data_IF_737033893279
#
_entry.id   IF_737033893279
#
_cell.length_a   1.000
_cell.length_b   1.000
_cell.length_c   1.000
_cell.angle_alpha   90.00
_cell.angle_beta   90.00
_cell.angle_gamma   90.00
#
_symmetry.space_group_name_H-M   'P 1'
#
loop_
_entity.id
_entity.type
_entity.pdbx_description
1 polymer ?
#
# COMPACT_ATOMS: atom_id res chain seq x y z
N UNK A 1 -19.87 -34.21 6.24
CA UNK A 1 -20.26 -33.27 7.54
C UNK A 1 -18.73 -32.44 6.70
N UNK A 2 -19.32 -31.62 6.96
CA UNK A 2 -18.24 -30.30 6.65
C UNK A 2 -17.72 -29.51 8.06
N UNK A 3 -16.09 -30.18 8.18
CA UNK A 3 -15.30 -29.77 9.03
C UNK A 3 -15.93 -28.16 9.14
N UNK A 4 -16.43 -27.61 10.71
CA UNK A 4 -15.96 -26.09 11.04
C UNK A 4 -14.99 -25.82 11.25
N UNK A 5 -14.47 -24.91 10.54
CA UNK A 5 -13.06 -24.62 10.02
C UNK A 5 -12.37 -23.73 11.62
N UNK A 6 -11.26 -24.33 12.27
CA UNK A 6 -10.70 -23.87 13.63
C UNK A 6 -10.84 -22.51 13.55
N UNK A 7 -12.03 -22.19 14.58
CA UNK A 7 -12.14 -21.11 15.40
C UNK A 7 -10.41 -20.45 15.48
N UNK A 8 -10.42 -19.75 14.65
CA UNK A 8 -9.36 -18.87 14.75
C UNK A 8 -8.68 -17.97 15.75
N UNK A 9 -8.07 -17.85 16.80
CA UNK A 9 -7.99 -17.32 18.27
C UNK A 9 -7.44 -15.95 17.58
N UNK A 10 -8.38 -14.80 17.60
CA UNK A 10 -7.46 -13.34 17.47
C UNK A 10 -7.39 -13.12 18.86
N UNK A 11 -6.52 -12.14 19.48
CA UNK A 11 -6.21 -11.37 20.09
C UNK A 11 -6.81 -10.40 20.32
N UNK A 12 -7.80 -9.88 21.41
CA UNK A 12 -7.85 -8.31 21.58
C UNK A 12 -6.53 -7.29 21.44
N UNK A 13 -6.25 -6.45 20.85
CA UNK A 13 -5.01 -5.55 21.15
C UNK A 13 -5.64 -4.08 21.13
N UNK A 14 -4.59 -3.41 21.44
CA UNK A 14 -4.62 -1.73 21.29
C UNK A 14 -3.09 -1.26 20.47
N UNK A 15 -2.78 -0.65 19.87
CA UNK A 15 -1.80 -0.27 19.45
C UNK A 15 -1.40 1.31 18.87
N UNK A 16 -0.61 1.62 19.32
CA UNK A 16 -0.66 2.86 18.53
C UNK A 16 0.95 3.09 17.87
N UNK A 17 1.12 4.08 16.88
CA UNK A 17 2.25 4.44 16.25
C UNK A 17 2.35 5.67 15.56
N UNK A 18 4.21 6.04 15.71
CA UNK A 18 4.62 7.11 15.72
C UNK A 18 5.33 7.34 14.21
N UNK A 19 4.68 8.49 13.11
CA UNK A 19 6.21 8.73 12.54
C UNK A 19 6.96 9.06 12.81
N UNK A 20 8.32 9.08 12.67
CA UNK A 20 9.36 9.05 12.73
C UNK A 20 10.11 10.20 11.83
N UNK A 21 10.51 11.35 12.33
CA UNK A 21 10.70 12.46 11.67
C UNK A 21 12.43 11.96 11.26
N UNK A 22 12.33 11.37 9.36
CA UNK A 22 13.26 11.15 8.89
C UNK A 22 14.20 12.03 7.93
N UNK A 23 15.51 11.93 7.61
CA UNK A 23 16.07 12.89 6.86
C UNK A 23 15.76 12.38 5.66
N UNK A 24 15.57 11.49 5.44
CA UNK A 24 15.43 10.67 3.79
C UNK A 24 13.64 11.49 3.98
N UNK A 25 12.99 11.54 2.78
CA UNK A 25 11.62 11.53 2.28
C UNK A 25 10.98 9.92 1.60
N UNK A 26 11.27 9.31 2.42
CA UNK A 26 10.83 7.86 1.94
C UNK A 26 9.27 7.61 2.40
N UNK A 27 8.90 6.48 1.75
CA UNK A 27 7.52 6.27 2.33
C UNK A 27 7.38 5.96 3.58
N UNK A 28 6.83 5.72 4.95
CA UNK A 28 7.12 5.41 6.06
C UNK A 28 5.51 3.95 5.96
N UNK A 29 5.71 3.42 6.72
CA UNK A 29 4.49 2.79 6.88
C UNK A 29 4.59 1.89 8.13
N UNK A 30 3.84 2.51 8.77
CA UNK A 30 3.54 2.07 10.37
C UNK A 30 2.42 0.77 10.66
N UNK A 31 2.83 -0.34 11.10
CA UNK A 31 1.73 -1.28 10.76
C UNK A 31 0.49 -1.41 12.49
N UNK A 32 -0.66 -0.47 12.09
CA UNK A 32 -1.46 -1.26 13.24
C UNK A 32 -1.64 -2.81 13.15
N UNK A 33 -2.36 -2.86 11.85
CA UNK A 33 -3.15 -4.00 12.23
C UNK A 33 -2.35 -5.12 11.17
N UNK A 34 -1.88 -6.44 11.18
CA UNK A 34 -0.98 -7.60 9.94
C UNK A 34 -1.94 -8.66 10.37
N UNK A 35 -2.06 -9.33 9.16
CA UNK A 35 -2.21 -10.59 8.88
C UNK A 35 -2.39 -11.68 9.58
N UNK A 36 -0.85 -11.47 10.82
CA UNK A 36 -1.27 -12.08 11.75
C UNK A 36 -2.28 -11.92 13.21
N UNK A 37 -2.19 -10.25 13.36
CA UNK A 37 -3.03 -9.63 14.13
C UNK A 37 -4.92 -10.25 13.37
N UNK A 38 -5.10 -9.87 12.44
CA UNK A 38 -6.06 -9.81 12.18
C UNK A 38 -7.33 -11.26 11.59
N UNK A 39 -6.07 -12.60 11.49
CA UNK A 39 -6.20 -13.71 11.16
C UNK A 39 -6.54 -13.42 9.51
N UNK A 40 -5.44 -12.64 8.81
CA UNK A 40 -5.47 -12.58 7.46
C UNK A 40 -6.50 -11.55 6.79
N UNK A 41 -7.37 -10.96 7.55
CA UNK A 41 -8.69 -10.40 6.97
C UNK A 41 -8.67 -9.24 6.85
N UNK A 42 -7.25 -8.16 7.18
CA UNK A 42 -7.07 -6.99 7.07
C UNK A 42 -5.54 -6.78 7.15
N UNK A 43 -5.38 -5.79 6.43
CA UNK A 43 -4.15 -4.93 6.94
C UNK A 43 -4.46 -3.59 7.09
N UNK A 44 -3.85 -3.31 8.07
CA UNK A 44 -3.85 -1.51 8.37
C UNK A 44 -3.12 -0.95 8.82
N UNK A 45 -2.43 0.23 8.17
CA UNK A 45 -1.19 0.92 7.90
C UNK A 45 -1.59 2.45 8.19
N UNK A 46 -1.01 3.09 9.23
CA UNK A 46 -0.70 4.24 9.24
C UNK A 46 0.05 4.72 8.29
N UNK A 47 0.19 6.02 7.45
CA UNK A 47 1.45 6.17 6.16
C UNK A 47 1.82 7.16 6.01
N UNK A 48 2.94 7.35 6.07
CA UNK A 48 3.17 8.91 5.21
C UNK A 48 3.91 8.62 4.13
N UNK A 49 3.10 9.50 3.31
CA UNK A 49 3.59 9.47 2.01
C UNK A 49 4.03 11.14 1.26
N UNK A 50 4.72 10.99 0.60
CA UNK A 50 5.94 11.69 0.07
C UNK A 50 5.39 12.47 -1.30
N UNK A 51 5.05 13.45 -2.40
CA UNK A 51 5.49 13.58 -3.57
C UNK A 51 6.61 12.49 -4.00
N UNK A 52 6.34 12.33 -5.61
CA UNK A 52 7.38 12.17 -5.71
C UNK A 52 8.05 10.42 -5.52
N UNK A 53 7.21 9.86 -4.27
CA UNK A 53 7.30 8.55 -4.04
C UNK A 53 6.67 7.75 -4.22
N UNK A 54 5.44 8.00 -5.01
CA UNK A 54 3.87 7.14 -4.97
C UNK A 54 4.26 5.91 -6.06
N UNK A 55 3.51 5.04 -5.86
CA UNK A 55 3.65 3.68 -6.70
C UNK A 55 3.67 4.14 -7.88
N UNK A 56 4.23 3.20 -8.91
CA UNK A 56 3.11 3.25 -10.52
C UNK A 56 1.57 2.97 -10.52
N UNK A 57 1.00 3.49 -11.00
CA UNK A 57 -0.37 3.06 -11.38
C UNK A 57 -0.39 1.39 -11.62
N UNK A 58 -1.35 0.71 -10.64
CA UNK A 58 -1.34 -0.93 -10.79
C UNK A 58 -2.55 -1.37 -10.50
N UNK A 59 -2.82 -2.42 -10.34
CA UNK A 59 -3.99 -3.29 -10.66
C UNK A 59 -3.83 -4.47 -9.37
N UNK A 60 -4.20 -4.51 -8.13
CA UNK A 60 -4.68 -5.63 -7.83
C UNK A 60 -5.47 -6.66 -7.63
N UNK A 61 -5.42 -8.22 -7.93
CA UNK A 61 -6.29 -9.13 -8.68
C UNK A 61 -6.89 -9.98 -7.47
N UNK A 62 -6.59 -9.49 -6.06
CA UNK A 62 -6.83 -10.34 -4.84
C UNK A 62 -7.23 -9.00 -3.82
N UNK A 63 -6.64 -8.06 -3.86
CA UNK A 63 -7.08 -6.63 -2.59
C UNK A 63 -7.86 -5.93 -3.53
N UNK A 64 -9.08 -5.45 -2.40
CA UNK A 64 -9.57 -4.10 -2.39
C UNK A 64 -8.44 -3.42 -1.88
N UNK A 65 -8.00 -2.02 -1.49
CA UNK A 65 -7.62 -1.10 -1.03
C UNK A 65 -8.37 0.14 -0.58
N UNK A 66 -8.53 0.83 0.39
CA UNK A 66 -8.70 2.04 1.29
C UNK A 66 -8.07 3.24 1.79
N UNK A 67 -8.42 4.04 1.48
CA UNK A 67 -7.50 5.53 2.14
C UNK A 67 -8.70 6.29 2.91
N UNK A 68 -8.18 6.54 4.30
CA UNK A 68 -8.90 7.69 5.09
C UNK A 68 -7.80 8.78 5.40
N UNK A 69 -7.84 9.88 4.84
CA UNK A 69 -6.80 10.97 4.72
C UNK A 69 -6.91 11.76 6.29
N UNK A 70 -6.04 11.53 7.03
CA UNK A 70 -5.41 12.25 8.32
C UNK A 70 -5.11 13.81 7.98
N UNK A 71 -4.08 13.76 7.27
CA UNK A 71 -3.42 15.16 7.17
C UNK A 71 -2.97 15.13 5.16
N UNK A 72 -2.79 16.88 5.11
CA UNK A 72 -2.38 16.52 3.29
C UNK A 72 -3.92 16.09 2.61
N UNK A 73 -3.50 16.50 1.31
CA UNK A 73 -4.10 15.75 0.28
C UNK A 73 -3.67 15.23 -0.73
N UNK A 74 -4.59 14.32 -1.34
CA UNK A 74 -4.34 13.48 -2.34
C UNK A 74 -5.17 13.84 -3.72
N UNK A 75 -4.56 13.11 -5.05
CA UNK A 75 -5.73 13.12 -5.93
C UNK A 75 -5.46 11.73 -6.10
N UNK A 76 -6.22 10.42 -6.24
CA UNK A 76 -6.33 9.46 -6.99
C UNK A 76 -7.17 9.34 -8.41
N UNK A 77 -6.23 8.59 -9.36
CA UNK A 77 -6.89 8.10 -10.57
C UNK A 77 -8.10 6.75 -9.99
N UNK A 78 -8.59 6.48 -10.48
CA UNK A 78 -9.05 5.40 -10.66
C UNK A 78 -10.16 4.65 -11.79
N UNK A 79 -9.41 3.64 -12.54
CA UNK A 79 -10.16 3.73 -13.99
C UNK A 79 -10.17 4.69 -14.95
N UNK A 80 -11.55 5.39 -15.01
CA UNK A 80 -12.23 6.71 -15.73
C UNK A 80 -11.91 7.71 -14.66
N UNK A 81 -11.93 7.22 -14.01
CA UNK A 81 -12.06 8.35 -12.39
C UNK A 81 -11.45 9.31 -11.59
N UNK A 82 -11.53 10.16 -11.44
CA UNK A 82 -10.50 11.31 -10.59
C UNK A 82 -11.06 11.61 -9.52
N UNK A 83 -10.48 11.61 -8.07
CA UNK A 83 -11.13 11.55 -6.96
C UNK A 83 -10.00 12.68 -6.24
N UNK A 84 -10.52 13.85 -5.75
CA UNK A 84 -9.29 14.84 -4.85
C UNK A 84 -10.00 14.42 -3.08
N UNK A 85 -9.13 14.19 -2.15
CA UNK A 85 -9.41 13.36 -1.67
C UNK A 85 -8.45 14.49 -0.09
N UNK A 86 -9.20 15.42 0.66
CA UNK A 86 -8.61 15.89 1.71
C UNK A 86 -8.83 15.60 3.13
N UNK A 87 -8.50 16.39 4.54
CA UNK A 87 -8.58 15.48 5.33
C UNK A 87 -10.03 14.94 5.95
N UNK A 88 -10.10 13.98 6.36
CA UNK A 88 -11.70 13.47 6.72
C UNK A 88 -12.23 12.71 5.56
N UNK A 89 -11.52 12.41 4.04
CA UNK A 89 -11.93 11.68 3.21
C UNK A 89 -11.81 10.05 3.18
N UNK A 90 -12.84 9.55 3.04
CA UNK A 90 -12.64 8.21 2.61
C UNK A 90 -12.57 7.89 1.20
N UNK A 91 -11.55 7.01 0.72
CA UNK A 91 -11.41 6.48 -0.53
C UNK A 91 -11.11 5.25 -0.64
N UNK A 92 -12.09 4.59 -1.62
CA UNK A 92 -12.26 3.02 -1.53
C UNK A 92 -11.81 2.60 -3.17
N UNK A 93 -10.64 2.11 -3.13
CA UNK A 93 -10.15 1.37 -4.47
C UNK A 93 -10.72 0.07 -4.86
N UNK A 94 -11.84 -0.19 -5.70
CA UNK A 94 -11.91 -1.53 -6.09
C UNK A 94 -10.87 -2.23 -6.68
N UNK A 95 -10.20 -3.84 -6.11
CA UNK A 95 -10.11 -4.60 -7.05
C UNK A 95 -10.36 -5.01 -8.42
N UNK A 96 -8.99 -5.30 -9.43
CA UNK A 96 -9.48 -5.28 -10.86
C UNK A 96 -9.15 -4.01 -11.22
N UNK A 97 -9.52 -2.60 -10.88
CA UNK A 97 -9.56 -1.27 -11.35
C UNK A 97 -7.99 -1.02 -11.33
N UNK A 98 -7.58 -0.76 -12.07
CA UNK A 98 -5.91 0.13 -11.79
C UNK A 98 -6.53 1.64 -11.30
N UNK A 99 -5.41 1.86 -10.32
CA UNK A 99 -5.54 2.69 -9.71
C UNK A 99 -4.14 3.42 -9.52
N UNK A 100 -4.02 4.66 -9.26
CA UNK A 100 -2.95 5.18 -8.58
C UNK A 100 -3.17 7.14 -7.98
N UNK A 101 -1.96 7.43 -7.62
CA UNK A 101 -2.61 8.86 -6.63
C UNK A 101 -1.51 9.72 -6.83
N UNK A 102 -1.38 11.08 -7.06
CA UNK A 102 -0.41 12.27 -6.30
C UNK A 102 -0.87 12.59 -5.05
N UNK A 103 0.33 13.30 -4.45
CA UNK A 103 0.25 13.74 -3.28
C UNK A 103 0.56 15.31 -3.47
N UNK A 104 -0.08 16.13 -3.36
CA UNK A 104 -1.10 17.13 -3.67
C UNK A 104 -0.12 18.64 -2.95
N UNK A 105 0.64 17.74 -1.61
CA UNK A 105 1.22 18.56 -0.64
C UNK A 105 2.68 18.31 -0.14
N UNK A 106 3.41 18.87 0.60
CA UNK A 106 4.59 18.45 1.22
C UNK A 106 4.48 17.04 1.68
N UNK A 107 3.81 16.70 2.20
CA UNK A 107 3.51 15.38 3.00
C UNK A 107 1.96 14.96 3.31
N UNK A 108 1.73 14.08 2.93
CA UNK A 108 0.38 13.46 3.45
C UNK A 108 0.09 12.23 4.14
N UNK A 109 -0.69 12.07 5.61
CA UNK A 109 -0.60 11.11 6.57
C UNK A 109 -2.01 10.40 6.43
N UNK A 110 -1.99 9.19 6.01
CA UNK A 110 -2.89 8.36 5.45
C UNK A 110 -3.32 6.95 6.38
N UNK A 111 -4.81 6.89 6.07
CA UNK A 111 -4.65 5.22 7.23
C UNK A 111 -5.11 4.43 5.56
N UNK A 112 -4.37 2.86 5.70
CA UNK A 112 -4.32 2.39 4.21
C UNK A 112 -4.62 0.82 4.91
N UNK A 113 -6.23 0.65 4.30
CA UNK A 113 -6.38 -1.01 4.13
C UNK A 113 -6.31 -1.17 3.35
N UNK A 114 -5.77 -2.70 3.51
CA UNK A 114 -5.84 -3.75 2.07
C UNK A 114 -6.63 -4.95 3.08
N UNK A 115 -7.51 -5.15 2.22
CA UNK A 115 -8.15 -6.74 2.72
C UNK A 115 -8.60 -7.63 1.23
N UNK A 116 -8.27 -9.06 1.06
CA UNK A 116 -7.52 -9.39 2.78
C UNK A 116 -6.53 -9.33 2.49
N UNK A 117 -5.77 -9.06 3.90
CA UNK A 117 -4.15 -9.34 4.49
C UNK A 117 -3.41 -9.74 3.38
N UNK A 118 -2.30 -9.68 3.46
CA UNK A 118 -1.08 -10.38 3.05
C UNK A 118 0.24 -9.81 2.08
N UNK A 119 0.06 -8.76 1.93
CA UNK A 119 0.38 -7.74 1.20
C UNK A 119 1.74 -7.48 1.42
N UNK A 120 1.94 -7.42 2.95
CA UNK A 120 2.99 -7.42 3.78
C UNK A 120 4.23 -7.98 3.35
N UNK A 121 4.24 -9.66 3.18
CA UNK A 121 5.11 -10.18 1.74
C UNK A 121 5.66 -9.62 0.90
N UNK A 122 4.55 -8.70 0.31
CA UNK A 122 5.10 -8.11 -1.29
C UNK A 122 5.98 -7.33 -0.61
N UNK A 123 5.55 -6.12 0.42
CA UNK A 123 6.54 -4.85 0.44
C UNK A 123 7.77 -5.27 1.12
N UNK A 124 7.76 -6.50 2.31
CA UNK A 124 9.40 -7.04 2.04
C UNK A 124 10.52 -7.61 1.29
N UNK A 125 9.73 -7.68 0.28
CA UNK A 125 10.24 -8.68 -0.67
C UNK A 125 10.67 -7.18 -1.74
N UNK A 126 9.83 -6.36 -1.85
CA UNK A 126 10.03 -5.62 -2.77
C UNK A 126 11.03 -4.54 -2.19
N UNK A 127 11.20 -4.13 -0.56
CA UNK A 127 12.15 -3.44 0.17
C UNK A 127 13.55 -3.91 0.13
N UNK A 128 13.26 -5.37 -0.11
CA UNK A 128 14.95 -6.06 -0.43
C UNK A 128 15.16 -6.03 -1.99
N UNK A 129 14.43 -5.61 -2.85
CA UNK A 129 14.61 -6.02 -3.99
C UNK A 129 15.39 -4.47 -4.25
N UNK A 130 14.47 -3.37 -4.10
CA UNK A 130 14.88 -1.99 -3.88
C UNK A 130 16.00 -1.70 -3.48
N UNK A 131 16.52 -2.73 -1.91
CA UNK A 131 17.93 -2.41 -1.59
C UNK A 131 19.30 -3.20 -2.61
N UNK A 132 18.58 -4.71 -2.93
CA UNK A 132 19.94 -5.39 -4.16
C UNK A 132 20.13 -4.91 -5.19
N UNK A 133 19.61 -3.68 -5.35
CA UNK A 133 19.29 -3.24 -6.65
C UNK A 133 20.30 -1.71 -6.56
N UNK A 134 20.26 -1.26 -5.60
CA UNK A 134 20.48 -0.06 -5.11
C UNK A 134 19.97 1.38 -5.70
N UNK A 135 18.57 1.21 -5.77
CA UNK A 135 17.78 1.56 -6.60
C UNK A 135 17.64 3.32 -5.68
N UNK A 136 18.12 4.41 -5.98
CA UNK A 136 17.78 5.23 -5.01
C UNK A 136 17.23 6.39 -5.45
N UNK A 137 16.59 6.32 -6.37
CA UNK A 137 15.88 7.02 -7.30
C UNK A 137 15.17 7.11 -8.60
N UNK A 138 14.09 8.36 -9.25
CA UNK A 138 13.34 7.80 -10.53
C UNK A 138 14.44 8.66 -11.77
N UNK A 139 13.78 8.46 -12.65
CA UNK A 139 12.79 7.23 -13.58
C UNK A 139 13.94 6.02 -13.39
N UNK A 140 13.49 5.14 -13.03
CA UNK A 140 13.51 3.18 -12.85
C UNK A 140 13.98 2.60 -14.01
N UNK A 141 15.01 2.27 -13.88
CA UNK A 141 15.92 1.84 -15.36
C UNK A 141 15.26 0.32 -15.30
N UNK A 142 15.11 0.36 -17.01
CA UNK A 142 14.05 -0.82 -17.52
C UNK A 142 14.05 -2.07 -17.47
N UNK A 143 15.19 -2.20 -16.80
CA UNK A 143 15.79 -3.57 -16.16
C UNK A 143 15.41 -3.61 -14.89
N UNK A 144 15.48 -2.97 -14.07
CA UNK A 144 14.96 -2.87 -12.75
C UNK A 144 13.57 -3.21 -12.69
N UNK A 145 12.72 -2.18 -13.70
CA UNK A 145 11.30 -2.06 -13.68
C UNK A 145 10.67 -3.67 -14.17
N UNK A 146 11.16 -4.65 -14.69
CA UNK A 146 11.01 -5.77 -15.31
C UNK A 146 10.81 -6.45 -14.05
N UNK A 147 11.61 -6.55 -13.63
CA UNK A 147 12.39 -7.13 -12.03
C UNK A 147 10.98 -6.97 -10.96
N UNK A 148 10.73 -5.68 -11.21
CA UNK A 148 9.89 -5.52 -10.18
C UNK A 148 8.19 -5.67 -10.54
N UNK A 149 8.05 -5.95 -11.89
CA UNK A 149 6.99 -6.26 -12.69
C UNK A 149 6.72 -7.73 -11.90
N UNK A 150 7.78 -8.97 -12.34
CA UNK A 150 7.88 -9.84 -12.50
C UNK A 150 7.64 -10.51 -10.95
N UNK A 151 8.23 -9.73 -9.94
CA UNK A 151 7.86 -9.90 -8.37
C UNK A 151 6.02 -9.29 -8.16
N UNK A 152 5.60 -8.36 -8.52
CA UNK A 152 4.27 -8.03 -8.28
C UNK A 152 3.83 -9.23 -8.82
N UNK A 153 4.12 -9.60 -10.10
CA UNK A 153 2.73 -10.43 -10.50
C UNK A 153 2.78 -11.83 -9.76
N UNK A 154 3.58 -11.70 -8.62
CA UNK A 154 3.75 -13.09 -7.78
C UNK A 154 2.26 -12.98 -6.73
N UNK A 155 2.50 -11.59 -6.17
CA UNK A 155 1.69 -11.39 -5.45
C UNK A 155 0.24 -11.19 -6.07
N UNK A 156 -0.40 -10.83 -7.69
CA UNK A 156 -1.60 -10.92 -8.02
C UNK A 156 -1.24 -9.06 -8.40
N UNK A 157 -0.03 -8.32 -8.50
CA UNK A 157 -0.74 -7.32 -8.77
C UNK A 157 0.15 -6.92 -10.15
N UNK A 158 -0.43 -5.97 -11.18
CA UNK A 158 0.25 -5.42 -12.55
C UNK A 158 0.32 -4.24 -11.87
N UNK A 159 1.96 -4.14 -12.21
CA UNK A 159 2.09 -2.66 -12.45
C UNK A 159 2.09 -1.89 -13.74
N UNK A 160 1.05 -1.06 -14.17
CA UNK A 160 1.46 0.16 -15.33
C UNK A 160 3.09 -0.53 -16.12
N UNK A 161 2.97 0.17 -17.07
CA UNK A 161 4.31 -0.12 -18.51
C UNK A 161 4.74 1.30 -17.95
N UNK A 162 6.07 1.22 -17.83
CA UNK A 162 7.02 2.59 -17.48
C UNK A 162 6.49 3.56 -18.64
#
# INVERSE_FOLDING_TARGET
>A
MTEQPAKRKMIPYTRSVHPVATESRSIQRLPLATSADTGGQLTCNETLLYPGYEPPAHTHTREDESFYILEGSLTFTVGAQTLSAAPGTFVWLPRTIQHGFTVDTNSARVLINIMPANLERYFEQMAQLFQSEHVVARPYQPAFYQKWQELSQQFGITLAPL
#
